data_IF_386465990679
#
_entry.id   IF_386465990679
#
_cell.length_a   1.000
_cell.length_b   1.000
_cell.length_c   1.000
_cell.angle_alpha   90.00
_cell.angle_beta   90.00
_cell.angle_gamma   90.00
#
_symmetry.space_group_name_H-M   'P 1'
#
loop_
_entity.id
_entity.type
_entity.pdbx_description
1 polymer ?
#
# COMPACT_ATOMS: atom_id res chain seq x y z
N UNK A 1 20.77 9.19 -32.27
CA UNK A 1 19.90 8.27 -31.65
C UNK A 1 20.52 7.61 -30.15
N UNK A 2 19.84 8.59 -29.25
CA UNK A 2 20.87 8.42 -28.46
C UNK A 2 20.27 6.64 -27.52
N UNK A 3 21.30 6.25 -27.41
CA UNK A 3 21.05 5.14 -26.51
C UNK A 3 19.79 4.64 -25.45
N UNK A 4 19.04 3.90 -25.45
CA UNK A 4 17.74 2.95 -25.01
C UNK A 4 17.93 2.39 -23.96
N UNK A 5 19.50 1.98 -23.86
CA UNK A 5 19.90 0.73 -22.66
C UNK A 5 20.01 1.35 -21.59
N UNK A 6 20.80 2.62 -21.69
CA UNK A 6 21.01 3.27 -19.87
C UNK A 6 19.64 3.27 -18.98
N UNK A 7 18.54 4.01 -19.70
CA UNK A 7 17.09 4.53 -18.79
C UNK A 7 16.87 2.39 -18.40
N UNK A 8 16.69 1.67 -18.85
CA UNK A 8 16.38 0.12 -18.87
C UNK A 8 17.26 0.09 -17.24
N UNK A 9 18.71 -0.16 -17.77
CA UNK A 9 19.16 -0.13 -16.32
C UNK A 9 18.76 0.44 -15.23
N UNK A 10 18.81 2.12 -15.22
CA UNK A 10 18.39 2.89 -14.36
C UNK A 10 17.11 2.53 -13.31
N UNK A 11 15.99 1.92 -14.28
CA UNK A 11 14.54 1.22 -14.20
C UNK A 11 14.85 -0.02 -13.31
N UNK A 12 15.22 -0.82 -13.79
CA UNK A 12 15.51 -2.39 -13.25
C UNK A 12 16.20 -1.44 -11.74
N UNK A 13 17.14 -1.05 -11.72
CA UNK A 13 17.78 -0.83 -10.36
C UNK A 13 17.01 -0.39 -9.10
N UNK A 14 16.45 1.41 -9.96
CA UNK A 14 15.18 1.77 -9.16
C UNK A 14 14.45 0.77 -8.46
N UNK A 15 13.61 -0.28 -9.37
CA UNK A 15 12.90 -1.37 -8.88
C UNK A 15 13.25 -2.12 -8.08
N UNK A 16 14.63 -2.71 -8.37
CA UNK A 16 15.38 -3.17 -7.21
C UNK A 16 15.42 -2.78 -5.79
N UNK A 17 15.81 -1.78 -5.62
CA UNK A 17 16.12 -0.47 -4.86
C UNK A 17 14.84 -0.14 -3.86
N UNK A 18 13.78 -0.04 -4.58
CA UNK A 18 12.52 0.12 -3.99
C UNK A 18 11.56 -1.18 -3.33
N UNK A 19 12.36 -2.73 -3.69
CA UNK A 19 11.37 -3.66 -3.30
C UNK A 19 13.01 -4.68 -2.71
N UNK A 20 14.02 -3.59 -2.08
CA UNK A 20 15.43 -4.43 -1.24
C UNK A 20 14.74 -5.38 -0.22
N UNK A 21 13.26 -4.50 0.63
CA UNK A 21 13.26 -4.90 2.14
C UNK A 21 12.46 -6.37 1.88
N UNK A 22 12.22 -6.46 0.38
CA UNK A 22 11.19 -7.71 0.37
C UNK A 22 11.88 -8.82 0.10
N UNK A 23 13.01 -8.45 -1.04
CA UNK A 23 13.96 -9.64 -1.29
C UNK A 23 14.68 -9.64 0.28
N UNK A 24 15.62 -8.97 0.91
CA UNK A 24 15.96 -9.26 2.40
C UNK A 24 14.97 -10.45 3.37
N UNK A 25 13.46 -9.72 3.25
CA UNK A 25 12.63 -10.41 3.95
C UNK A 25 12.00 -11.76 3.66
N UNK A 26 12.13 -11.94 1.90
CA UNK A 26 12.42 -13.44 2.09
C UNK A 26 13.34 -14.35 2.24
N UNK A 27 14.61 -13.65 1.90
CA UNK A 27 16.09 -14.39 1.96
C UNK A 27 16.16 -14.87 3.50
N UNK A 28 15.99 -14.10 4.85
CA UNK A 28 15.56 -13.85 6.31
C UNK A 28 14.87 -15.42 6.63
N UNK A 29 13.75 -15.34 5.53
CA UNK A 29 12.44 -16.17 6.02
C UNK A 29 12.97 -17.68 5.59
N UNK A 30 13.25 -17.70 4.14
CA UNK A 30 14.02 -18.56 3.73
C UNK A 30 15.15 -19.58 4.10
N UNK A 31 16.08 -18.64 4.73
CA UNK A 31 17.09 -18.89 6.17
C UNK A 31 16.28 -19.84 6.94
N UNK A 32 15.55 -18.96 7.75
CA UNK A 32 14.72 -19.43 9.17
C UNK A 32 14.02 -20.79 8.60
N UNK A 33 13.17 -20.90 7.61
CA UNK A 33 12.17 -21.91 7.22
C UNK A 33 13.12 -23.24 7.21
N UNK A 34 14.50 -22.91 5.61
CA UNK A 34 15.43 -24.40 6.23
C UNK A 34 16.09 -24.59 7.65
N UNK A 35 16.50 -23.73 7.96
CA UNK A 35 17.28 -24.28 9.63
C UNK A 35 16.22 -24.73 10.33
N UNK A 36 14.93 -24.47 10.38
CA UNK A 36 13.85 -25.01 11.07
C UNK A 36 13.25 -26.50 10.58
N UNK A 37 12.93 -26.72 9.63
CA UNK A 37 12.78 -27.71 8.75
C UNK A 37 13.84 -29.15 9.13
N UNK A 38 15.18 -28.47 8.93
CA UNK A 38 16.43 -28.83 9.32
C UNK A 38 16.89 -29.63 10.82
N UNK A 39 16.35 -28.47 11.81
CA UNK A 39 16.12 -29.03 13.10
C UNK A 39 15.20 -30.13 13.10
N UNK A 40 13.65 -30.16 12.92
CA UNK A 40 12.70 -30.93 12.95
C UNK A 40 12.32 -32.37 12.43
N UNK A 41 13.64 -32.13 11.13
CA UNK A 41 13.84 -33.36 10.63
C UNK A 41 15.08 -34.35 10.91
N UNK A 42 15.40 -33.52 11.92
CA UNK A 42 17.21 -33.97 12.50
C UNK A 42 18.34 -34.13 11.41
N UNK A 43 17.89 -33.75 10.38
CA UNK A 43 18.89 -34.20 8.86
C UNK A 43 18.29 -32.99 7.68
N UNK A 44 19.30 -32.39 7.47
CA UNK A 44 19.39 -31.32 6.85
C UNK A 44 19.78 -32.27 5.29
N UNK A 45 18.49 -32.17 4.14
CA UNK A 45 18.24 -32.63 2.66
C UNK A 45 18.65 -31.75 1.83
N UNK A 46 18.73 -32.43 0.49
CA UNK A 46 19.12 -31.52 -1.05
C UNK A 46 18.59 -30.33 -0.80
N UNK A 47 19.90 -29.16 -1.02
CA UNK A 47 19.31 -27.64 -1.38
C UNK A 47 18.10 -28.00 -2.52
N UNK A 48 18.26 -28.69 -3.51
CA UNK A 48 17.27 -28.16 -4.73
C UNK A 48 15.50 -28.86 -4.16
N UNK A 49 16.18 -29.63 -3.34
CA UNK A 49 14.48 -29.71 -2.35
C UNK A 49 13.94 -29.09 -2.06
N UNK A 50 14.29 -28.07 -1.27
CA UNK A 50 14.05 -26.91 -0.52
C UNK A 50 13.58 -25.99 -1.45
N UNK A 51 14.55 -25.51 -2.09
CA UNK A 51 14.32 -24.33 -3.43
C UNK A 51 12.97 -24.63 -4.28
N UNK A 52 12.16 -26.02 -4.50
CA UNK A 52 11.78 -26.28 -5.20
C UNK A 52 10.27 -26.59 -4.05
N UNK A 53 10.45 -26.46 -3.44
CA UNK A 53 8.72 -26.68 -2.34
C UNK A 53 8.92 -25.16 -1.73
N UNK A 54 9.79 -24.69 -1.49
CA UNK A 54 9.88 -22.58 -1.28
C UNK A 54 9.29 -21.84 -2.80
N UNK A 55 9.69 -22.50 -4.11
CA UNK A 55 9.15 -22.01 -5.01
C UNK A 55 7.44 -21.95 -5.14
N UNK A 56 6.97 -23.09 -4.75
CA UNK A 56 5.32 -23.68 -4.85
C UNK A 56 4.56 -23.13 -4.03
N UNK A 57 5.38 -22.57 -2.28
CA UNK A 57 4.97 -21.88 -1.50
C UNK A 57 5.07 -20.71 -1.81
N UNK A 58 6.07 -19.82 -2.21
CA UNK A 58 6.00 -18.31 -2.49
C UNK A 58 4.92 -18.25 -3.44
N UNK A 59 4.73 -19.07 -4.50
CA UNK A 59 4.06 -19.04 -5.55
C UNK A 59 2.29 -18.61 -5.21
N UNK A 60 2.28 -19.70 -4.25
CA UNK A 60 0.35 -20.10 -2.97
C UNK A 60 0.37 -18.18 -2.41
N UNK A 61 1.48 -18.04 -2.20
CA UNK A 61 1.34 -16.40 -1.27
C UNK A 61 0.76 -15.63 -2.11
N UNK A 62 1.67 -15.44 -3.36
CA UNK A 62 1.26 -14.58 -3.93
C UNK A 62 0.32 -14.76 -4.92
N UNK A 63 -0.45 -16.05 -5.19
CA UNK A 63 -1.67 -16.21 -5.78
C UNK A 63 -2.73 -15.66 -4.58
N UNK A 64 -2.50 -15.91 -3.40
CA UNK A 64 -3.59 -15.41 -2.52
C UNK A 64 -3.56 -14.07 -2.53
N UNK A 65 -2.64 -13.74 -1.98
CA UNK A 65 -2.15 -12.06 -2.05
C UNK A 65 -3.03 -11.25 -3.73
N UNK A 66 -2.70 -11.46 -4.71
CA UNK A 66 -2.95 -10.58 -5.73
C UNK A 66 -4.06 -11.31 -6.17
N UNK A 67 -4.81 -12.36 -6.17
CA UNK A 67 -6.20 -13.14 -7.10
C UNK A 67 -6.97 -13.14 -6.09
N UNK A 68 -7.05 -13.82 -4.93
CA UNK A 68 -7.55 -14.14 -4.57
C UNK A 68 -8.35 -12.98 -3.07
N UNK A 69 -7.60 -12.75 -2.57
CA UNK A 69 -7.89 -11.34 -1.54
C UNK A 69 -8.30 -10.33 -2.31
N UNK A 70 -7.79 -9.92 -3.86
CA UNK A 70 -7.88 -8.93 -4.56
C UNK A 70 -9.82 -9.18 -5.13
N UNK A 71 -9.46 -10.09 -6.09
CA UNK A 71 -11.06 -10.66 -6.17
C UNK A 71 -12.15 -10.95 -5.93
N UNK A 72 -11.72 -11.56 -4.04
CA UNK A 72 -12.86 -11.59 -3.19
C UNK A 72 -13.11 -10.96 -2.45
N UNK A 73 -12.06 -9.45 -2.37
CA UNK A 73 -12.36 -8.30 -1.84
C UNK A 73 -12.94 -7.02 -2.15
N UNK A 74 -13.32 -7.34 -3.91
CA UNK A 74 -13.71 -6.26 -4.44
C UNK A 74 -15.21 -6.07 -4.41
N UNK A 75 -15.92 -6.48 -3.77
CA UNK A 75 -17.74 -6.18 -3.27
C UNK A 75 -17.67 -6.66 -2.02
N UNK A 76 -17.37 -5.93 -0.86
CA UNK A 76 -18.25 -6.38 0.16
C UNK A 76 -19.55 -7.05 0.75
N UNK A 77 -20.68 -7.32 -0.18
CA UNK A 77 -21.16 -7.93 -0.32
C UNK A 77 -21.30 -9.23 -1.05
N UNK A 78 -20.44 -9.32 -1.37
CA UNK A 78 -20.32 -10.88 -2.15
C UNK A 78 -18.68 -11.46 -1.78
N UNK A 79 -18.18 -10.65 -1.12
CA UNK A 79 -17.27 -11.17 -0.21
C UNK A 79 -17.34 -12.29 0.53
N UNK A 80 -18.79 -12.59 1.37
CA UNK A 80 -18.77 -13.15 2.52
C UNK A 80 -18.77 -14.32 1.77
N UNK A 81 -19.64 -14.92 0.50
CA UNK A 81 -19.41 -15.69 -0.03
C UNK A 81 -18.46 -16.35 -1.17
N UNK A 82 -17.72 -15.35 -1.93
CA UNK A 82 -16.85 -15.64 -2.64
C UNK A 82 -15.46 -15.80 -1.69
N UNK A 83 -15.05 -15.43 -0.55
CA UNK A 83 -14.05 -15.44 0.13
C UNK A 83 -14.14 -16.75 0.40
N UNK A 84 -14.63 -17.31 1.29
CA UNK A 84 -14.41 -19.10 1.75
C UNK A 84 -14.23 -19.41 0.16
N UNK A 85 -15.19 -19.75 -0.73
CA UNK A 85 -15.44 -20.26 -1.82
C UNK A 85 -13.70 -20.16 -2.86
N UNK A 86 -12.94 -19.20 -2.78
CA UNK A 86 -11.89 -18.72 -3.31
C UNK A 86 -10.86 -19.52 -2.49
N UNK A 87 -10.84 -19.48 -1.36
CA UNK A 87 -9.69 -20.35 -0.47
C UNK A 87 -10.15 -21.43 -0.71
N UNK A 88 -11.37 -22.28 -0.28
CA UNK A 88 -11.19 -24.08 -0.58
C UNK A 88 -10.98 -24.25 -1.83
N UNK A 89 -11.20 -23.14 -3.02
CA UNK A 89 -10.57 -23.42 -4.22
C UNK A 89 -8.99 -23.49 -4.18
N UNK A 90 -8.27 -22.26 -3.50
CA UNK A 90 -6.69 -22.33 -3.57
C UNK A 90 -6.57 -23.55 -2.60
N UNK A 91 -7.08 -24.24 -1.76
CA UNK A 91 -6.39 -24.64 -1.28
C UNK A 91 -6.37 -26.31 -1.60
N UNK A 92 -7.22 -26.33 -2.45
CA UNK A 92 -7.51 -27.74 -3.39
C UNK A 92 -6.35 -27.59 -4.49
N UNK A 93 -6.21 -26.70 -4.71
CA UNK A 93 -5.58 -26.05 -6.25
C UNK A 93 -3.83 -26.63 -5.43
N UNK A 94 -3.94 -26.04 -4.46
CA UNK A 94 -2.24 -26.22 -4.01
C UNK A 94 -1.93 -27.63 -3.56
N UNK A 95 -2.76 -28.49 -2.73
CA UNK A 95 -2.71 -29.70 -2.44
C UNK A 95 -2.23 -30.34 -3.69
N UNK A 96 -3.32 -30.25 -4.77
CA UNK A 96 -3.25 -30.67 -6.19
C UNK A 96 -1.85 -30.33 -6.53
N UNK A 97 -1.49 -29.46 -6.88
CA UNK A 97 -0.29 -29.09 -7.40
C UNK A 97 0.84 -29.70 -6.59
N UNK A 98 0.89 -29.89 -5.72
CA UNK A 98 1.92 -30.36 -4.83
C UNK A 98 1.97 -32.02 -4.91
N UNK A 99 0.19 -32.56 -4.83
CA UNK A 99 0.32 -33.85 -5.11
C UNK A 99 1.15 -34.31 -6.68
N UNK A 100 1.26 -33.42 -7.62
CA UNK A 100 1.81 -33.51 -9.20
C UNK A 100 3.39 -33.70 -9.16
N UNK A 101 3.71 -32.41 -8.26
CA UNK A 101 4.68 -31.84 -8.09
C UNK A 101 5.71 -33.53 -7.30
N UNK A 102 5.33 -33.29 -6.37
CA UNK A 102 5.70 -34.81 -5.82
C UNK A 102 5.63 -36.09 -6.73
N UNK A 103 4.64 -36.63 -7.15
CA UNK A 103 4.28 -37.52 -8.16
C UNK A 103 5.47 -37.66 -9.48
N UNK A 104 5.76 -36.50 -9.53
CA UNK A 104 6.66 -36.18 -10.95
C UNK A 104 7.80 -36.11 -10.43
N UNK A 105 8.38 -35.93 -9.36
CA UNK A 105 9.99 -35.55 -8.92
C UNK A 105 10.03 -36.50 -8.88
N UNK A 106 9.60 -37.87 -8.01
CA UNK A 106 9.46 -39.40 -7.63
C UNK A 106 10.04 -39.84 -8.80
N UNK A 107 9.11 -40.08 -9.71
CA UNK A 107 9.17 -40.26 -10.84
C UNK A 107 10.62 -40.60 -11.48
N UNK A 108 11.02 -38.86 -11.79
CA UNK A 108 11.94 -38.69 -12.84
C UNK A 108 13.33 -38.35 -11.96
N UNK A 109 13.30 -38.16 -10.73
CA UNK A 109 14.81 -37.71 -10.50
C UNK A 109 14.99 -37.92 -8.99
N UNK A 110 14.12 -39.01 -8.29
CA UNK A 110 14.48 -39.28 -7.29
C UNK A 110 15.21 -38.65 -5.93
N UNK A 111 14.97 -37.09 -6.16
CA UNK A 111 15.95 -35.90 -5.08
C UNK A 111 14.77 -35.91 -3.82
N UNK A 112 13.54 -36.73 -4.36
CA UNK A 112 13.26 -36.40 -3.09
C UNK A 112 12.92 -37.38 -2.56
N UNK A 113 12.80 -38.91 -2.41
CA UNK A 113 12.74 -40.16 -1.59
C UNK A 113 12.69 -41.31 -2.53
N UNK A 114 13.31 -42.15 -1.88
CA UNK A 114 13.94 -43.75 -2.92
C UNK A 114 12.73 -44.39 -2.74
N UNK A 115 11.42 -43.89 -1.86
CA UNK A 115 10.71 -44.77 -1.26
C UNK A 115 9.31 -44.20 -2.12
N UNK A 116 8.16 -44.67 -2.66
CA UNK A 116 6.98 -44.57 -2.91
C UNK A 116 6.21 -43.37 -2.07
N UNK A 117 5.90 -42.35 -2.33
CA UNK A 117 4.87 -41.26 -1.49
C UNK A 117 3.89 -42.02 -0.51
N UNK A 118 3.53 -42.54 0.31
CA UNK A 118 2.84 -42.95 0.75
C UNK A 118 1.66 -41.74 1.24
N UNK A 119 0.66 -41.63 0.30
CA UNK A 119 -0.44 -40.66 0.27
C UNK A 119 -1.25 -41.20 1.86
N UNK A 120 -0.86 -40.77 2.71
CA UNK A 120 -1.79 -40.64 4.11
C UNK A 120 -2.00 -39.24 4.98
N UNK A 121 -2.88 -39.35 5.88
CA UNK A 121 -3.78 -38.58 6.31
C UNK A 121 -2.81 -37.60 6.79
N UNK A 122 -1.40 -37.95 7.23
CA UNK A 122 -0.41 -36.90 7.66
C UNK A 122 0.41 -35.57 6.49
N UNK A 123 0.08 -36.35 5.10
CA UNK A 123 1.02 -35.65 4.08
C UNK A 123 -0.12 -34.53 4.11
N UNK A 124 -1.42 -34.60 3.37
CA UNK A 124 -2.64 -33.94 3.59
C UNK A 124 -2.44 -32.81 4.32
N UNK A 125 -2.36 -33.09 5.87
CA UNK A 125 -2.29 -32.28 7.15
C UNK A 125 -1.23 -31.53 6.75
N UNK A 126 -0.16 -32.16 6.96
CA UNK A 126 1.25 -31.29 6.68
C UNK A 126 1.14 -29.75 5.59
N UNK A 127 0.43 -30.69 4.60
CA UNK A 127 0.04 -29.46 2.63
C UNK A 127 -0.88 -28.43 3.80
N UNK A 128 -1.70 -28.34 4.90
CA UNK A 128 -3.01 -27.45 4.77
C UNK A 128 -2.15 -27.20 6.10
N UNK A 129 -1.42 -27.61 6.75
CA UNK A 129 -1.26 -26.86 7.66
C UNK A 129 0.11 -25.55 6.75
N UNK A 130 0.33 -26.18 5.93
CA UNK A 130 1.48 -25.17 5.04
C UNK A 130 0.68 -24.07 4.69
N UNK A 131 -0.28 -24.74 3.74
CA UNK A 131 -1.18 -23.72 3.06
C UNK A 131 -1.63 -22.67 4.11
N UNK A 132 -2.16 -22.76 5.15
CA UNK A 132 -2.77 -21.78 5.94
C UNK A 132 -1.74 -21.03 6.56
N UNK A 133 -0.93 -21.46 7.16
CA UNK A 133 0.04 -20.89 7.14
C UNK A 133 0.89 -19.10 6.05
N UNK A 134 1.05 -19.92 4.81
CA UNK A 134 1.07 -19.42 3.62
C UNK A 134 0.01 -18.23 3.33
N UNK A 135 -1.14 -18.33 3.69
CA UNK A 135 -2.09 -18.02 3.26
C UNK A 135 -2.18 -16.75 4.61
N UNK A 136 -2.57 -17.12 5.56
CA UNK A 136 -2.18 -16.02 6.89
C UNK A 136 -1.02 -14.63 6.80
N UNK A 137 0.29 -15.10 6.21
CA UNK A 137 1.07 -14.26 6.03
C UNK A 137 0.41 -13.48 4.56
N UNK A 138 0.11 -14.08 3.64
CA UNK A 138 -0.51 -13.30 2.53
C UNK A 138 -1.67 -12.57 2.35
N UNK A 139 -2.35 -12.92 3.89
CA UNK A 139 -3.33 -11.86 4.53
C UNK A 139 -2.84 -10.91 5.12
N UNK A 140 -1.95 -10.70 5.78
CA UNK A 140 -1.25 -9.85 6.52
C UNK A 140 -0.52 -8.83 5.00
N UNK A 141 0.33 -9.58 4.55
CA UNK A 141 1.04 -8.58 3.32
C UNK A 141 -0.21 -7.99 2.32
N UNK A 142 -1.26 -8.01 2.05
CA UNK A 142 -2.27 -7.51 0.94
C UNK A 142 -2.82 -6.44 2.07
N UNK A 143 -3.23 -6.63 3.82
CA UNK A 143 -4.13 -5.82 4.24
C UNK A 143 -2.70 -4.65 4.69
N UNK A 144 -1.38 -4.73 5.10
CA UNK A 144 -0.86 -3.71 5.00
C UNK A 144 -0.02 -3.09 4.40
N UNK A 145 -0.10 -3.19 2.70
CA UNK A 145 -0.11 -2.67 1.67
C UNK A 145 -1.18 -2.04 1.44
N UNK A 146 -2.39 -2.59 1.59
CA UNK A 146 -3.46 -2.02 1.12
C UNK A 146 -3.94 -0.55 2.13
N UNK A 147 -3.54 -0.79 3.53
CA UNK A 147 -3.31 0.21 4.87
C UNK A 147 -2.30 1.55 4.82
N UNK A 148 -1.46 1.01 3.84
CA UNK A 148 0.01 1.95 3.71
C UNK A 148 -0.69 2.84 2.18
N UNK A 149 -1.27 2.09 1.24
CA UNK A 149 -2.03 3.06 0.16
C UNK A 149 -3.09 4.05 0.28
N UNK A 150 -4.05 3.68 1.23
CA UNK A 150 -4.90 3.96 1.85
C UNK A 150 -4.94 5.43 2.55
N UNK A 151 -3.65 4.91 3.73
CA UNK A 151 -3.11 6.20 4.47
C UNK A 151 -2.45 6.95 3.46
N UNK A 152 -1.75 6.72 2.76
CA UNK A 152 -1.21 7.71 1.54
C UNK A 152 -1.89 8.71 0.65
N UNK A 153 -2.79 7.64 0.22
CA UNK A 153 -4.08 8.69 -0.04
C UNK A 153 -4.45 9.31 0.69
N UNK A 154 -5.04 9.05 1.87
CA UNK A 154 -5.99 9.74 3.22
C UNK A 154 -5.27 11.49 2.51
N UNK A 155 -3.68 11.20 3.78
CA UNK A 155 -2.83 11.88 4.17
C UNK A 155 -2.39 13.00 2.23
N UNK A 156 -2.78 12.85 1.65
CA UNK A 156 -2.43 13.38 0.13
C UNK A 156 -4.05 14.32 -0.17
N UNK A 157 -5.25 13.51 0.58
CA UNK A 157 -6.54 14.15 0.65
C UNK A 157 -6.99 15.59 1.53
N UNK A 158 -6.63 15.13 2.41
CA UNK A 158 -5.82 16.48 3.75
C UNK A 158 -4.69 17.43 3.22
N UNK A 159 -4.05 16.89 2.58
CA UNK A 159 -3.26 18.57 1.98
C UNK A 159 -3.97 18.96 1.26
N UNK A 160 -4.76 18.21 0.00
CA UNK A 160 -5.44 19.01 -1.04
C UNK A 160 -6.65 19.37 -0.39
N UNK A 161 -7.42 19.21 1.15
CA UNK A 161 -8.35 20.11 1.37
C UNK A 161 -7.93 21.18 2.37
N UNK A 162 -6.93 21.43 3.08
CA UNK A 162 -6.01 22.27 3.34
C UNK A 162 -5.67 23.02 2.48
N UNK A 163 -5.21 22.92 1.72
CA UNK A 163 -4.85 23.68 -0.02
C UNK A 163 -6.44 24.88 -0.02
N UNK A 164 -7.09 23.95 -0.18
CA UNK A 164 -8.49 24.40 -0.82
C UNK A 164 -8.90 25.46 0.16
N UNK A 165 -9.26 25.08 1.38
CA UNK A 165 -9.28 25.90 2.63
C UNK A 165 -8.79 27.20 2.47
N UNK A 166 -7.65 27.35 2.57
CA UNK A 166 -6.17 28.14 2.21
C UNK A 166 -6.85 29.15 0.94
N UNK A 167 -6.98 28.71 0.06
CA UNK A 167 -7.44 29.47 -1.38
C UNK A 167 -8.75 29.67 -0.85
N UNK A 168 -9.68 29.44 -0.56
CA UNK A 168 -11.06 30.13 -0.32
C UNK A 168 -11.38 31.12 0.83
N UNK A 169 -10.52 31.37 2.30
CA UNK A 169 -9.80 32.25 2.65
C UNK A 169 -9.52 33.22 2.02
N UNK A 170 -8.35 33.36 1.48
CA UNK A 170 -7.57 34.47 0.68
C UNK A 170 -8.66 35.05 -0.37
N UNK A 171 -9.64 34.01 -1.12
CA UNK A 171 -10.59 34.92 -2.06
C UNK A 171 -11.44 35.42 -1.18
N UNK A 172 -11.55 34.89 0.13
CA UNK A 172 -13.22 35.81 0.55
C UNK A 172 -12.35 37.03 1.13
N UNK A 173 -11.16 37.10 1.64
CA UNK A 173 -10.75 38.08 1.89
C UNK A 173 -10.52 39.15 0.62
N UNK A 174 -9.63 38.99 -0.10
CA UNK A 174 -10.13 39.63 -1.50
C UNK A 174 -11.23 40.10 -1.80
N UNK A 175 -12.35 39.65 -2.28
CA UNK A 175 -13.46 40.21 -1.95
C UNK A 175 -13.98 41.35 -0.96
N UNK A 176 -14.13 40.97 0.37
CA UNK A 176 -14.15 41.91 1.32
C UNK A 176 -13.75 42.98 1.28
N UNK A 177 -11.98 42.63 0.65
CA UNK A 177 -11.28 44.53 0.61
C UNK A 177 -11.72 44.87 -0.87
N UNK A 178 -12.39 44.12 -1.75
CA UNK A 178 -12.59 45.05 -2.90
C UNK A 178 -13.91 45.47 -2.02
N UNK A 179 -14.97 45.13 -1.40
CA UNK A 179 -16.35 45.85 -1.15
C UNK A 179 -16.15 46.82 -0.32
N UNK A 180 -15.26 47.41 0.19
CA UNK A 180 -14.39 48.04 1.25
C UNK A 180 -14.36 48.98 0.15
N UNK A 181 -14.84 50.45 -0.13
CA UNK A 181 -14.48 51.33 -1.07
C UNK A 181 -14.28 52.34 -0.74
N UNK A 182 -12.71 52.36 -1.38
CA UNK A 182 -11.77 53.35 -0.65
C UNK A 182 -12.47 54.65 -0.43
N UNK A 183 -12.96 54.98 -1.48
CA UNK A 183 -14.10 56.45 -1.79
C UNK A 183 -14.85 56.19 -0.75
N UNK A 184 -15.73 55.34 -0.46
CA UNK A 184 -16.69 55.70 1.04
C UNK A 184 -15.79 55.65 1.97
N UNK A 185 -14.59 55.74 2.36
CA UNK A 185 -13.71 56.06 3.30
C UNK A 185 -13.31 57.43 3.75
N UNK A 186 -12.82 57.85 2.32
CA UNK A 186 -12.71 59.20 2.03
C UNK A 186 -14.27 59.91 1.51
N UNK A 187 -15.16 59.91 1.43
CA UNK A 187 -16.44 60.37 2.06
C UNK A 187 -16.89 60.89 3.07
N UNK A 188 -16.55 59.75 3.70
CA UNK A 188 -17.05 59.73 5.05
C UNK A 188 -15.87 60.44 6.08
N UNK A 189 -14.73 60.98 5.73
CA UNK A 189 -13.64 61.50 6.38
C UNK A 189 -13.66 63.22 6.10
N UNK A 190 -14.09 62.93 4.60
CA UNK A 190 -14.81 64.62 4.07
C UNK A 190 -15.95 65.15 4.72
N UNK A 191 -17.24 64.17 4.83
CA UNK A 191 -18.57 64.52 5.38
C UNK A 191 -18.21 64.95 7.26
N UNK A 192 -16.91 64.52 8.09
CA UNK A 192 -16.82 64.33 9.22
C UNK A 192 -15.85 65.62 9.36
N UNK A 193 -14.77 66.11 8.11
CA UNK A 193 -14.41 67.42 8.52
C UNK A 193 -14.90 68.66 7.77
N UNK A 194 -16.00 68.16 7.07
CA UNK A 194 -17.19 69.33 6.90
C UNK A 194 -18.03 69.82 8.11
N UNK A 195 -17.98 68.99 8.70
CA UNK A 195 -18.84 69.11 10.29
C UNK A 195 -18.54 69.67 10.99
N UNK A 196 -17.15 69.23 11.13
CA UNK A 196 -16.08 69.76 12.03
C UNK A 196 -15.45 70.86 12.08
N UNK A 197 -15.07 71.99 11.14
CA UNK A 197 -14.52 72.20 10.58
C UNK A 197 -15.27 73.89 10.98
N UNK A 198 -16.14 73.94 11.53
CA UNK A 198 -16.90 75.33 11.94
C UNK A 198 -16.76 75.09 13.22
N UNK A 199 -17.38 74.17 14.30
CA UNK A 199 -17.07 73.66 15.64
C UNK A 199 -15.63 73.64 16.33
N UNK A 200 -14.89 72.75 15.40
CA UNK A 200 -13.78 72.44 16.09
C UNK A 200 -12.41 72.14 15.15
N UNK A 201 -11.93 73.50 14.66
CA UNK A 201 -10.79 73.30 13.83
C UNK A 201 -9.70 72.42 13.91
N UNK A 202 -9.51 72.45 15.26
CA UNK A 202 -7.92 71.64 15.75
C UNK A 202 -8.78 69.76 15.19
N UNK A 203 -10.00 69.45 15.60
CA UNK A 203 -10.57 68.10 15.05
C UNK A 203 -10.11 67.93 13.38
N UNK A 204 -10.62 68.93 12.83
CA UNK A 204 -10.79 69.29 11.52
C UNK A 204 -9.95 68.86 10.68
N UNK A 205 -8.41 69.61 10.84
CA UNK A 205 -6.58 69.40 10.74
C UNK A 205 -6.39 67.82 11.11
N UNK A 206 -6.85 67.47 12.36
CA UNK A 206 -6.37 66.29 12.54
C UNK A 206 -7.14 65.19 11.86
N UNK A 207 -8.36 64.80 11.24
CA UNK A 207 -8.75 64.23 9.97
C UNK A 207 -8.42 64.13 8.75
N UNK A 208 -7.96 65.20 8.35
CA UNK A 208 -7.18 65.88 7.37
C UNK A 208 -5.79 65.32 7.47
N UNK A 209 -4.99 65.32 8.27
CA UNK A 209 -3.96 64.69 8.50
C UNK A 209 -4.19 62.80 8.49
N UNK A 210 -4.96 62.46 8.59
CA UNK A 210 -5.37 60.99 8.88
C UNK A 210 -6.12 60.20 7.40
N UNK A 211 -6.11 61.44 6.64
CA UNK A 211 -6.58 61.09 5.04
C UNK A 211 -5.71 61.46 4.21
N UNK A 212 -4.87 61.76 4.48
CA UNK A 212 -3.08 61.78 3.91
C UNK A 212 -2.24 60.71 4.20
#
# INVERSE_FOLDING_TARGET
MPNNSNSKNLFLWNWFVSKKYHFIFWAVFLLYEIISVGMYAGQFGEPGRYIFHYIINIGIFYCHALLVLKCGLENPKSAIWKLPLFLILEIGIFLGVMYCAYHFLNRYTHIITNKDIVINVNFFLGGLIRALYFVVFGTAYYFLITFLKERKKTESLEQQKLHNIIQLSKSENAFLRAQIQPHLLFNTLDFIYLNAKDNSPVAAETIVALSD
#
